data_IF_759065143900
#
_entry.id   IF_759065143900
#
_cell.length_a   1.000
_cell.length_b   1.000
_cell.length_c   1.000
_cell.angle_alpha   90.00
_cell.angle_beta   90.00
_cell.angle_gamma   90.00
#
_symmetry.space_group_name_H-M   'P 1'
#
loop_
_entity.id
_entity.type
_entity.pdbx_description
1 polymer ?
#
# COMPACT_ATOMS: atom_id res chain seq x y z
N UNK A 1 28.39 33.73 21.22
CA UNK A 1 27.40 33.73 21.75
C UNK A 1 26.36 34.53 20.80
N UNK A 2 25.43 34.88 20.48
CA UNK A 2 23.91 33.66 20.69
C UNK A 2 23.46 32.60 19.37
N UNK A 3 23.03 31.76 19.36
CA UNK A 3 22.23 31.46 18.56
C UNK A 3 21.11 31.63 18.22
N UNK A 4 20.31 31.71 17.23
CA UNK A 4 18.59 32.14 17.22
C UNK A 4 18.29 30.46 16.78
N UNK A 5 18.06 29.96 17.65
CA UNK A 5 16.96 28.70 17.28
C UNK A 5 15.67 29.02 16.62
N UNK A 6 15.32 29.17 16.01
CA UNK A 6 14.03 28.64 15.13
C UNK A 6 13.31 27.22 15.16
N UNK A 7 12.59 27.37 16.09
CA UNK A 7 12.17 25.57 16.34
C UNK A 7 10.50 26.15 15.68
N UNK A 8 10.10 25.12 15.14
CA UNK A 8 8.70 25.13 14.72
C UNK A 8 8.06 25.51 13.14
N UNK A 9 9.00 24.33 11.95
CA UNK A 9 7.95 24.62 11.01
C UNK A 9 6.80 23.62 11.19
N UNK A 10 5.73 24.52 11.12
CA UNK A 10 4.14 23.56 11.69
C UNK A 10 4.00 23.97 9.82
N UNK A 11 3.77 22.42 9.74
CA UNK A 11 3.63 21.99 8.18
C UNK A 11 2.46 21.71 8.49
N UNK A 12 1.32 22.70 8.35
CA UNK A 12 0.15 22.84 8.01
C UNK A 12 -0.86 21.68 7.32
N UNK A 13 -1.95 20.90 7.61
CA UNK A 13 -2.64 20.19 7.56
C UNK A 13 -3.28 20.93 6.25
N UNK A 14 -3.43 19.44 5.52
CA UNK A 14 -4.12 19.88 3.74
C UNK A 14 -4.97 18.93 4.00
N UNK A 15 -6.31 19.04 4.05
CA UNK A 15 -7.08 17.94 4.17
C UNK A 15 -8.28 18.44 3.16
N UNK A 16 -7.45 17.49 2.01
CA UNK A 16 -7.47 16.80 0.58
C UNK A 16 -8.69 16.19 0.97
N UNK A 17 -10.27 15.82 0.49
CA UNK A 17 -10.56 14.85 1.32
C UNK A 17 -10.55 13.71 0.01
N UNK A 18 -9.95 14.03 -0.83
CA UNK A 18 -9.95 12.53 -1.94
C UNK A 18 -8.94 12.40 -2.19
N UNK A 19 -7.89 12.16 -1.07
CA UNK A 19 -6.43 11.23 -0.93
C UNK A 19 -6.32 10.48 -0.31
N UNK A 20 -5.68 9.15 -0.49
CA UNK A 20 -5.10 7.96 0.50
C UNK A 20 -4.13 8.89 1.02
N UNK A 21 -4.40 9.19 2.50
CA UNK A 21 -3.42 9.32 3.21
C UNK A 21 -2.71 8.83 3.56
N UNK A 22 -1.57 9.06 3.15
CA UNK A 22 -0.03 8.59 3.20
C UNK A 22 0.83 9.31 4.15
N UNK A 23 0.79 8.70 5.54
CA UNK A 23 1.13 9.77 7.15
C UNK A 23 2.68 10.77 6.12
N UNK A 24 3.21 11.20 7.34
CA UNK A 24 4.27 12.01 6.63
C UNK A 24 5.99 11.14 6.68
N UNK A 25 5.31 10.12 7.00
CA UNK A 25 6.58 9.15 5.63
C UNK A 25 5.21 7.80 4.80
N UNK A 26 5.23 7.78 3.47
CA UNK A 26 3.82 6.93 3.27
C UNK A 26 4.86 5.01 3.21
N UNK A 27 5.49 5.58 2.94
CA UNK A 27 6.60 3.97 3.37
C UNK A 27 7.15 3.33 4.47
N UNK A 28 6.50 2.28 4.88
CA UNK A 28 7.10 1.31 6.00
C UNK A 28 8.16 1.06 5.70
N UNK A 29 8.56 0.69 4.65
CA UNK A 29 9.67 -0.09 3.86
C UNK A 29 9.71 0.09 2.47
N UNK A 30 10.88 0.78 1.87
CA UNK A 30 11.39 0.65 0.43
C UNK A 30 12.96 -0.10 0.45
N UNK A 31 12.91 -0.92 -0.74
CA UNK A 31 13.98 -1.48 -0.57
C UNK A 31 14.81 -0.60 -1.37
N UNK A 32 16.55 -0.42 -1.22
CA UNK A 32 16.83 0.07 -1.68
C UNK A 32 17.23 0.47 -3.51
N UNK A 33 17.16 -0.55 -4.14
CA UNK A 33 17.01 -1.05 -5.46
C UNK A 33 15.51 -1.26 -6.23
N UNK A 34 14.75 -0.63 -7.07
CA UNK A 34 13.29 -1.14 -7.37
C UNK A 34 13.36 -1.90 -8.74
N UNK A 35 14.05 -3.11 -8.66
CA UNK A 35 13.93 -3.27 -10.09
C UNK A 35 12.88 -3.81 -10.89
N UNK A 36 12.17 -4.24 -9.61
CA UNK A 36 10.81 -4.32 -10.03
C UNK A 36 9.54 -4.03 -9.63
N UNK A 37 8.73 -3.40 -10.10
CA UNK A 37 7.82 -2.20 -10.13
C UNK A 37 6.53 -2.52 -10.75
N UNK A 38 5.56 -2.13 -9.41
CA UNK A 38 4.06 -2.34 -10.07
C UNK A 38 3.32 -1.40 -10.83
N UNK A 39 3.18 -1.86 -11.98
CA UNK A 39 2.28 -0.87 -13.41
C UNK A 39 0.78 -1.32 -13.22
N UNK A 40 0.34 -0.32 -14.07
CA UNK A 40 -1.08 -0.82 -14.32
C UNK A 40 -1.94 -1.38 -14.90
N UNK A 41 -2.39 -2.29 -15.07
CA UNK A 41 -2.35 -4.07 -16.28
C UNK A 41 -1.61 -5.26 -15.30
N UNK A 42 -0.88 -4.69 -14.51
CA UNK A 42 0.24 -5.53 -13.93
C UNK A 42 -0.73 -6.97 -13.16
N UNK A 43 -0.24 -7.96 -13.05
CA UNK A 43 -0.90 -8.75 -11.95
C UNK A 43 0.29 -9.33 -10.99
N UNK A 44 -0.70 -8.79 -9.37
CA UNK A 44 0.49 -7.96 -8.44
C UNK A 44 -0.11 -8.77 -7.02
N UNK A 45 0.77 -9.71 -6.53
CA UNK A 45 0.90 -10.42 -5.12
C UNK A 45 0.91 -9.37 -4.21
N UNK A 46 -0.09 -9.82 -3.17
CA UNK A 46 0.26 -8.77 -2.35
C UNK A 46 -0.13 -9.96 -0.45
N UNK A 47 1.15 -9.31 0.56
CA UNK A 47 0.65 -9.53 1.79
C UNK A 47 -0.05 -7.78 2.24
N UNK A 48 -0.95 -8.67 3.14
CA UNK A 48 -1.56 -7.12 3.96
C UNK A 48 -2.14 -7.15 5.18
N UNK A 49 -2.45 -6.85 6.10
CA UNK A 49 -3.14 -6.57 7.61
C UNK A 49 -4.12 -5.75 7.28
N UNK A 50 -5.64 -5.40 7.25
CA UNK A 50 -6.61 -4.72 7.46
C UNK A 50 -7.10 -4.54 8.46
N UNK A 51 -7.08 -3.07 9.34
CA UNK A 51 -8.03 -2.56 10.30
C UNK A 51 -9.10 -1.78 10.30
N UNK A 52 -9.79 -1.29 10.88
CA UNK A 52 -10.29 -0.14 11.41
C UNK A 52 -9.75 0.95 11.95
N UNK A 53 -10.00 2.14 12.06
CA UNK A 53 -9.62 3.13 12.61
C UNK A 53 -9.24 3.25 14.54
N UNK A 54 -10.21 2.06 14.83
CA UNK A 54 -10.27 1.54 16.41
C UNK A 54 -9.35 0.53 16.39
N UNK A 55 -8.47 0.31 15.65
CA UNK A 55 -7.49 -1.12 15.26
C UNK A 55 -8.22 -2.37 15.40
N UNK A 56 -9.35 -2.64 15.06
CA UNK A 56 -10.34 -4.06 14.99
C UNK A 56 -9.64 -4.37 13.55
N UNK A 57 -9.32 -5.92 13.53
CA UNK A 57 -8.66 -6.60 12.63
C UNK A 57 -9.86 -7.04 11.66
N UNK A 58 -9.76 -6.63 9.93
CA UNK A 58 -11.37 -7.42 9.51
C UNK A 58 -10.77 -7.97 8.59
N UNK A 59 -9.90 -8.14 8.24
CA UNK A 59 -8.86 -9.30 7.19
C UNK A 59 -7.74 -8.93 7.32
N UNK A 60 -7.02 -10.36 6.85
CA UNK A 60 -5.56 -10.60 6.36
C UNK A 60 -5.42 -11.63 5.74
N UNK A 61 -3.84 -11.38 4.70
CA UNK A 61 -3.35 -12.63 4.13
C UNK A 61 -2.83 -13.25 4.93
N UNK A 62 -2.27 -12.82 5.91
CA UNK A 62 -0.76 -13.63 6.68
C UNK A 62 -2.07 -15.11 7.12
N UNK A 63 -2.83 -14.42 7.62
CA UNK A 63 -4.28 -15.30 8.49
C UNK A 63 -4.58 -16.99 7.51
N UNK A 64 -4.59 -16.25 6.37
CA UNK A 64 -4.71 -17.77 5.30
C UNK A 64 -3.43 -18.08 5.17
N UNK A 65 -2.22 -17.62 5.27
CA UNK A 65 -0.94 -18.27 5.13
C UNK A 65 -0.91 -17.70 3.27
N UNK A 66 -1.52 -16.77 2.26
CA UNK A 66 -1.03 -17.25 1.11
C UNK A 66 -1.80 -15.78 0.87
N UNK A 67 -0.77 -14.78 -0.28
CA UNK A 67 -0.64 -13.05 -0.76
C UNK A 67 -1.98 -13.39 -1.48
N UNK A 68 -2.86 -12.12 -1.62
CA UNK A 68 -3.67 -11.87 -2.56
C UNK A 68 -3.48 -11.61 -4.01
N UNK A 69 -3.52 -12.18 -4.70
CA UNK A 69 -3.50 -11.65 -6.35
C UNK A 69 -4.62 -11.34 -6.89
N UNK A 70 -4.14 -10.33 -7.37
CA UNK A 70 -5.46 -9.30 -8.93
C UNK A 70 -4.36 -8.57 -9.67
N UNK A 71 -5.12 -7.61 -10.44
CA UNK A 71 -5.09 -6.94 -11.74
C UNK A 71 -4.89 -5.48 -11.67
N UNK A 72 -3.64 -5.01 -11.26
CA UNK A 72 -3.54 -3.97 -10.58
C UNK A 72 -4.36 -2.50 -11.44
N UNK A 73 -4.95 -1.47 -11.00
CA UNK A 73 -5.30 -0.48 -12.00
C UNK A 73 -6.76 -0.61 -13.08
N UNK A 74 -7.34 -1.93 -12.48
CA UNK A 74 -8.45 -2.31 -13.64
C UNK A 74 -9.90 -2.43 -12.57
N UNK A 75 -9.78 -2.25 -11.87
CA UNK A 75 -11.27 -1.69 -10.99
C UNK A 75 -11.45 -2.59 -10.06
N UNK A 76 -11.18 -4.33 -9.87
CA UNK A 76 -11.10 -5.35 -9.41
C UNK A 76 -11.01 -5.26 -8.14
N UNK A 77 -10.58 -4.22 -7.25
CA UNK A 77 -10.22 -3.83 -5.46
C UNK A 77 -11.08 -2.56 -5.62
N UNK A 78 -11.08 -2.09 -4.53
CA UNK A 78 -11.57 -0.90 -3.95
C UNK A 78 -10.58 -0.26 -4.92
N UNK A 79 -11.30 1.50 -5.06
CA UNK A 79 -10.27 2.16 -5.58
C UNK A 79 -9.32 2.78 -4.77
N UNK A 80 -8.90 2.64 -3.73
CA UNK A 80 -8.42 3.45 -2.83
C UNK A 80 -6.76 2.17 -3.15
N UNK A 81 -6.77 0.75 -3.37
CA UNK A 81 -5.95 -0.20 -3.70
C UNK A 81 -5.51 0.28 -4.94
N UNK A 82 -6.48 0.30 -5.70
CA UNK A 82 -6.27 0.48 -7.56
C UNK A 82 -4.58 1.85 -7.34
N UNK A 83 -5.21 2.54 -6.43
CA UNK A 83 -4.29 4.23 -7.17
C UNK A 83 -3.07 3.88 -5.98
N UNK A 84 -3.63 3.25 -4.27
CA UNK A 84 -2.55 3.22 -3.39
C UNK A 84 -1.48 2.82 -3.41
N UNK A 85 -1.46 1.06 -4.51
CA UNK A 85 -0.41 0.13 -4.78
C UNK A 85 0.60 0.68 -6.23
N UNK A 86 0.17 1.60 -7.44
CA UNK A 86 0.97 2.14 -7.96
C UNK A 86 2.39 2.33 -7.78
N UNK A 87 3.03 1.95 -8.34
CA UNK A 87 4.60 2.50 -8.23
C UNK A 87 5.07 1.79 -7.14
N UNK A 88 4.46 0.21 -6.57
CA UNK A 88 5.01 -0.24 -5.45
C UNK A 88 6.18 -1.05 -6.19
N UNK A 89 7.83 -1.16 -5.34
CA UNK A 89 8.91 -2.15 -5.87
C UNK A 89 8.33 -3.44 -5.16
N UNK A 90 8.83 -4.53 -5.59
CA UNK A 90 8.81 -5.86 -5.05
C UNK A 90 9.69 -5.42 -3.72
N UNK A 91 9.42 -6.24 -2.89
CA UNK A 91 9.57 -6.46 -1.38
C UNK A 91 9.23 -4.76 -0.46
N UNK A 92 8.35 -4.16 -1.11
CA UNK A 92 7.95 -2.68 -0.46
C UNK A 92 6.92 -2.98 0.84
N UNK A 93 7.16 -2.56 1.50
CA UNK A 93 5.73 -2.53 2.64
C UNK A 93 5.19 -0.97 2.47
N UNK A 94 4.16 -0.82 2.86
CA UNK A 94 3.38 0.57 2.24
C UNK A 94 1.70 0.57 3.55
N UNK A 95 1.57 1.79 4.13
CA UNK A 95 0.81 1.95 4.27
C UNK A 95 -0.19 2.79 4.24
N UNK A 96 -1.66 2.01 3.67
CA UNK A 96 -2.41 3.11 3.01
C UNK A 96 -3.91 3.53 4.58
N UNK A 97 -4.36 4.57 4.23
CA UNK A 97 -5.72 5.11 5.03
C UNK A 97 -6.13 5.52 4.31
N UNK A 98 -7.57 4.60 3.86
CA UNK A 98 -8.06 4.59 2.52
C UNK A 98 -9.87 5.25 3.00
N UNK A 99 -9.97 6.27 3.04
CA UNK A 99 -11.18 6.95 3.30
C UNK A 99 -12.51 6.07 2.72
N UNK A 100 -13.52 6.39 3.45
CA UNK A 100 -15.05 4.95 2.50
C UNK A 100 -15.42 5.75 1.29
N UNK A 101 -15.23 6.91 0.82
CA UNK A 101 -15.98 6.84 -0.76
C UNK A 101 -14.46 6.09 -1.76
N UNK A 102 -13.59 5.53 -1.01
CA UNK A 102 -12.43 4.94 -2.08
C UNK A 102 -12.11 3.25 -1.25
N UNK A 103 -13.46 3.18 -0.74
CA UNK A 103 -12.86 1.25 -0.33
C UNK A 103 -14.61 1.14 -0.28
N UNK A 104 -15.56 0.63 0.87
CA UNK A 104 -16.73 0.50 0.79
C UNK A 104 -18.12 1.26 0.82
N UNK A 105 -17.79 2.31 1.02
CA UNK A 105 -18.37 3.97 0.91
C UNK A 105 -19.56 3.69 2.15
N UNK A 106 -20.57 4.54 2.01
CA UNK A 106 -21.68 4.30 2.98
C UNK A 106 -22.44 2.92 3.74
N UNK A 107 -22.36 2.60 2.23
CA UNK A 107 -22.55 0.81 3.02
C UNK A 107 -22.33 -0.19 3.68
N UNK A 108 -20.77 0.52 3.76
CA UNK A 108 -19.66 -1.24 4.05
C UNK A 108 -19.66 -2.56 3.79
N UNK A 109 -18.62 -3.21 4.71
CA UNK A 109 -19.33 -4.74 3.93
C UNK A 109 -19.43 -5.38 5.45
N UNK A 110 -21.09 -5.63 5.76
CA UNK A 110 -21.49 -6.32 6.55
C UNK A 110 -20.72 -7.71 6.97
N UNK A 111 -21.09 -8.20 7.90
CA UNK A 111 -20.66 -7.43 9.22
C UNK A 111 -19.44 -6.87 9.64
N UNK A 112 -18.07 -6.93 9.10
CA UNK A 112 -16.85 -6.98 9.60
C UNK A 112 -16.51 -5.09 9.27
N UNK A 113 -17.54 -4.55 8.43
CA UNK A 113 -16.82 -3.54 7.67
C UNK A 113 -18.01 -2.37 7.80
N UNK A 114 -18.54 -1.23 9.25
CA UNK A 114 -19.54 -0.55 8.96
C UNK A 114 -20.00 0.34 7.88
N UNK A 115 -20.87 1.29 7.93
CA UNK A 115 -21.13 1.78 6.39
C UNK A 115 -19.92 3.09 6.93
N UNK A 116 -19.47 3.99 5.90
CA UNK A 116 -18.62 5.07 6.65
C UNK A 116 -17.35 5.05 6.73
N UNK A 117 -17.15 3.49 6.98
CA UNK A 117 -15.79 3.11 7.73
C UNK A 117 -14.42 3.72 6.96
N UNK A 118 -13.28 4.12 7.44
CA UNK A 118 -12.11 4.37 7.15
C UNK A 118 -11.28 3.21 7.18
N UNK A 119 -10.68 2.72 6.17
CA UNK A 119 -9.65 1.54 6.54
C UNK A 119 -8.03 1.50 6.68
N UNK A 120 -7.60 1.06 7.07
CA UNK A 120 -5.96 1.06 7.34
C UNK A 120 -5.60 -0.19 6.95
N UNK A 121 -4.64 -0.33 6.02
CA UNK A 121 -4.22 -1.44 5.76
C UNK A 121 -2.34 -1.41 5.52
N UNK A 122 -1.98 -2.33 6.13
CA UNK A 122 -0.43 -2.47 5.89
C UNK A 122 -0.15 -3.55 4.89
N UNK A 123 0.89 -3.61 3.93
CA UNK A 123 0.73 -3.95 2.53
C UNK A 123 2.06 -4.11 2.28
N UNK A 124 2.52 -5.41 1.59
CA UNK A 124 3.40 -5.85 1.12
C UNK A 124 3.37 -6.51 0.15
N UNK A 125 4.73 -5.75 -1.30
CA UNK A 125 4.19 -6.26 -2.34
C UNK A 125 5.18 -7.57 -2.79
N UNK A 126 4.39 -8.51 -3.02
CA UNK A 126 5.53 -9.79 -2.96
C UNK A 126 6.22 -10.40 -4.49
N UNK A 127 4.96 -10.21 -5.45
CA UNK A 127 5.54 -10.48 -6.76
C UNK A 127 4.96 -9.24 -7.74
N UNK A 128 5.51 -9.11 -8.51
CA UNK A 128 4.67 -8.64 -10.30
C UNK A 128 4.82 -9.75 -11.53
N UNK A 129 3.84 -10.03 -11.79
CA UNK A 129 3.84 -11.03 -13.25
C UNK A 129 4.57 -12.23 -12.84
N UNK A 130 3.95 -12.93 -11.65
CA UNK A 130 5.21 -13.87 -11.19
C UNK A 130 6.40 -13.41 -10.49
N UNK A 131 7.20 -12.93 -11.02
CA UNK A 131 8.24 -12.30 -10.71
C UNK A 131 8.43 -12.12 -9.25
N UNK A 132 9.24 -11.99 -8.17
CA UNK A 132 10.03 -11.70 -6.94
C UNK A 132 10.69 -11.05 -6.78
N UNK A 133 11.09 -10.46 -5.35
CA UNK A 133 12.87 -9.79 -5.67
C UNK A 133 14.15 -10.83 -5.63
N UNK A 134 13.78 -11.66 -5.17
CA UNK A 134 14.59 -12.92 -5.16
C UNK A 134 14.79 -13.60 -6.28
N UNK A 135 14.20 -13.27 -7.51
CA UNK A 135 13.94 -14.05 -8.93
C UNK A 135 14.56 -12.78 -9.75
N UNK A 136 14.37 -11.90 -9.48
CA UNK A 136 14.98 -10.61 -10.36
C UNK A 136 16.85 -10.10 -9.69
N UNK A 137 17.20 -10.83 -9.04
CA UNK A 137 18.21 -10.59 -8.06
C UNK A 137 19.07 -11.77 -9.14
N UNK A 138 18.32 -12.97 -9.90
CA UNK A 138 19.19 -13.90 -10.30
C UNK A 138 19.14 -13.52 -11.92
N UNK A 139 18.59 -12.43 -12.36
CA UNK A 139 18.58 -12.74 -14.21
C UNK A 139 19.44 -11.70 -14.53
N UNK A 140 20.14 -11.06 -13.75
CA UNK A 140 21.09 -10.07 -13.68
C UNK A 140 22.32 -10.24 -14.58
N UNK A 141 22.96 -11.64 -14.15
CA UNK A 141 23.99 -12.22 -14.77
C UNK A 141 24.31 -12.85 -16.01
N UNK A 142 23.24 -13.22 -16.38
CA UNK A 142 23.33 -13.89 -17.82
C UNK A 142 23.34 -13.12 -19.17
N UNK A 143 24.83 -12.12 -19.60
CA UNK A 143 24.57 -11.29 -20.57
C UNK A 143 25.76 -11.31 -21.01
N UNK A 144 26.81 -12.04 -21.15
CA UNK A 144 28.24 -11.77 -21.82
C UNK A 144 28.52 -13.07 -22.36
N UNK A 145 27.82 -13.67 -23.37
CA UNK A 145 29.10 -14.52 -24.42
C UNK A 145 28.65 -14.20 -25.93
#
# INVERSE_FOLDING_TARGET
MLSFLLHSNDSITVTSHDTVFFGSSPFQYKPESCTLQAHKGDKIKVHYHGTLTDGSVFDSSYDRGDPFEFTLGNGQVIKGWDQGLLGMCVGEKRKLRIPAKMGYGERGSPPKIPGGATLVFDTELIAVNGRTSAGAAAESDDSEL
#
